data_IF_769758605863
#
_entry.id   IF_769758605863
#
_cell.length_a   1.000
_cell.length_b   1.000
_cell.length_c   1.000
_cell.angle_alpha   90.00
_cell.angle_beta   90.00
_cell.angle_gamma   90.00
#
_symmetry.space_group_name_H-M   'P 1'
#
loop_
_entity.id
_entity.type
_entity.pdbx_description
1 polymer ?
#
# COMPACT_ATOMS: atom_id res chain seq x y z
N UNK A 1 2.68 15.95 -10.50
CA UNK A 1 1.79 15.54 -9.60
C UNK A 1 1.07 14.47 -10.51
N UNK A 2 1.47 13.28 -9.53
CA UNK A 2 0.38 12.10 -10.02
C UNK A 2 -0.94 11.96 -9.29
N UNK A 3 -1.43 11.60 -9.75
CA UNK A 3 -3.11 10.88 -9.37
C UNK A 3 -2.99 9.86 -8.48
N UNK A 4 -3.77 9.50 -7.31
CA UNK A 4 -3.62 8.53 -6.74
C UNK A 4 -5.22 7.22 -6.95
N UNK A 5 -4.98 6.40 -7.53
CA UNK A 5 -6.25 5.07 -7.75
C UNK A 5 -6.21 3.77 -6.79
N UNK A 6 -7.11 3.73 -6.45
CA UNK A 6 -7.08 2.67 -5.72
C UNK A 6 -7.90 1.28 -6.80
N UNK A 7 -7.13 -0.19 -6.19
CA UNK A 7 -7.95 -1.25 -7.32
C UNK A 7 -9.06 -1.56 -6.16
N UNK A 8 -9.73 -2.50 -6.85
CA UNK A 8 -11.14 -3.10 -5.63
C UNK A 8 -10.60 -3.68 -4.48
N UNK A 9 -9.65 -4.16 -4.93
CA UNK A 9 -8.46 -5.50 -4.05
C UNK A 9 -8.03 -4.42 -3.06
N UNK A 10 -7.61 -3.28 -3.35
CA UNK A 10 -7.31 -2.41 -2.20
C UNK A 10 -8.02 -2.12 -1.15
N UNK A 11 -8.95 -1.56 -2.18
CA UNK A 11 -10.32 -1.46 -1.05
C UNK A 11 -10.72 -1.94 -0.51
N UNK A 12 -10.39 -3.35 -0.66
CA UNK A 12 -11.45 -4.72 0.31
C UNK A 12 -9.82 -4.22 1.58
N UNK A 13 -8.98 -4.41 1.26
CA UNK A 13 -7.51 -4.23 2.35
C UNK A 13 -7.93 -3.06 3.46
N UNK A 14 -8.37 -2.42 2.65
CA UNK A 14 -8.57 -1.21 3.71
C UNK A 14 -9.67 -1.37 4.51
N UNK A 15 -10.90 -1.89 3.98
CA UNK A 15 -11.70 -2.28 4.61
C UNK A 15 -11.37 -3.03 5.98
N UNK A 16 -10.97 -4.29 5.68
CA UNK A 16 -10.17 -5.44 6.66
C UNK A 16 -9.18 -4.83 7.50
N UNK A 17 -8.78 -3.81 7.32
CA UNK A 17 -7.42 -3.38 7.82
C UNK A 17 -7.39 -2.89 9.25
N UNK A 18 -9.14 -2.32 9.18
CA UNK A 18 -9.21 -2.00 10.62
C UNK A 18 -9.30 -3.54 11.66
N UNK A 19 -9.76 -3.85 11.35
CA UNK A 19 -9.81 -5.84 11.67
C UNK A 19 -8.80 -6.40 12.34
N UNK A 20 -8.13 -6.12 11.42
CA UNK A 20 -6.23 -6.86 11.46
C UNK A 20 -5.62 -5.42 12.45
N UNK A 21 -5.71 -4.33 12.62
CA UNK A 21 -5.11 -3.49 13.51
C UNK A 21 -5.61 -3.71 15.20
N UNK A 22 -7.03 -4.25 15.16
CA UNK A 22 -7.52 -4.17 16.49
C UNK A 22 -7.21 -5.72 16.64
N UNK A 23 -6.48 -6.70 16.04
CA UNK A 23 -6.60 -8.21 16.36
C UNK A 23 -5.00 -8.53 16.52
N UNK A 24 -4.02 -8.05 15.83
CA UNK A 24 -2.37 -8.01 15.52
C UNK A 24 -1.63 -6.80 16.08
N UNK A 25 -2.12 -5.68 16.27
CA UNK A 25 -1.11 -4.56 16.17
C UNK A 25 -0.68 -4.10 17.49
N UNK A 26 -2.26 -4.45 18.84
CA UNK A 26 -2.02 -4.08 20.32
C UNK A 26 -1.21 -2.61 20.33
N UNK A 27 -1.32 -1.33 18.87
CA UNK A 27 -0.30 -0.44 19.40
C UNK A 27 -1.30 0.27 20.05
N UNK A 28 -0.76 1.40 20.18
CA UNK A 28 -1.19 2.38 21.15
C UNK A 28 -1.78 3.69 20.04
N UNK A 29 -1.83 3.53 18.89
CA UNK A 29 -2.71 4.10 18.29
C UNK A 29 -4.10 3.59 17.32
N UNK A 30 -5.02 4.54 17.67
CA UNK A 30 -6.75 4.06 17.14
C UNK A 30 -6.26 3.67 15.54
N UNK A 31 -7.61 2.62 15.24
CA UNK A 31 -7.26 2.47 13.72
C UNK A 31 -7.67 3.56 12.96
N UNK A 32 -8.19 4.37 13.72
CA UNK A 32 -8.38 5.97 12.63
C UNK A 32 -7.19 6.47 12.64
N UNK A 33 -6.58 6.64 13.53
CA UNK A 33 -5.18 7.24 13.59
C UNK A 33 -4.21 6.34 12.37
N UNK A 34 -4.01 5.29 12.52
CA UNK A 34 -3.44 4.05 11.89
C UNK A 34 -3.58 4.85 10.14
N UNK A 35 -4.62 4.55 9.65
CA UNK A 35 -5.84 4.77 8.62
C UNK A 35 -5.53 6.05 8.05
N UNK A 36 -5.15 6.97 8.89
CA UNK A 36 -4.71 8.43 8.15
C UNK A 36 -3.44 8.61 7.72
N UNK A 37 -2.49 7.85 8.91
CA UNK A 37 -0.91 7.70 8.38
C UNK A 37 -0.63 6.90 7.48
N UNK A 38 -1.35 5.86 7.22
CA UNK A 38 -1.27 5.15 5.80
C UNK A 38 -1.65 5.83 4.96
N UNK A 39 -2.69 6.52 4.68
CA UNK A 39 -3.32 7.27 3.69
C UNK A 39 -2.28 8.62 3.45
N UNK A 40 -1.71 9.18 3.98
CA UNK A 40 -0.42 10.46 3.93
C UNK A 40 0.54 9.62 3.45
N UNK A 41 0.98 8.38 4.17
CA UNK A 41 1.87 7.83 3.29
C UNK A 41 1.90 7.40 1.70
N UNK A 42 0.87 7.24 1.15
CA UNK A 42 0.58 6.96 0.03
C UNK A 42 0.16 7.82 -0.46
N UNK A 43 -0.55 9.03 0.28
CA UNK A 43 -0.47 10.53 -0.62
C UNK A 43 1.21 10.99 -1.16
N UNK A 44 2.31 10.82 -0.09
CA UNK A 44 3.33 11.17 -0.54
C UNK A 44 4.00 10.17 -2.06
N UNK A 45 3.53 9.39 -2.49
CA UNK A 45 3.78 8.73 -3.61
C UNK A 45 3.62 9.63 -4.65
N UNK A 46 2.53 10.52 -4.33
CA UNK A 46 2.01 11.67 -5.67
C UNK A 46 3.25 12.00 -6.50
N UNK A 47 4.35 12.27 -5.39
CA UNK A 47 5.69 12.86 -5.62
C UNK A 47 6.80 12.31 -5.68
N UNK A 48 6.51 10.86 -4.86
CA UNK A 48 7.73 10.21 -5.04
C UNK A 48 7.97 8.79 -5.87
N UNK A 49 7.24 8.29 -6.04
CA UNK A 49 6.80 7.08 -6.44
C UNK A 49 7.60 6.33 -7.34
N UNK A 50 8.42 6.74 -7.65
CA UNK A 50 9.71 6.30 -8.93
C UNK A 50 11.01 6.12 -7.66
N UNK A 51 10.70 6.68 -6.68
CA UNK A 51 12.23 6.20 -5.84
C UNK A 51 12.02 4.82 -5.15
N UNK A 52 11.62 3.71 -5.10
CA UNK A 52 11.27 2.73 -5.22
C UNK A 52 11.55 1.63 -5.88
N UNK A 53 12.45 0.48 -6.01
CA UNK A 53 12.97 -0.07 -7.34
C UNK A 53 12.04 -1.29 -7.27
N UNK A 54 11.33 -1.56 -8.59
CA UNK A 54 10.49 -2.52 -9.02
C UNK A 54 10.46 -3.86 -8.59
N UNK A 55 10.17 -4.80 -8.08
CA UNK A 55 10.04 -6.10 -7.38
C UNK A 55 9.58 -6.91 -8.36
N UNK A 56 10.81 -7.86 -9.18
CA UNK A 56 10.33 -8.55 -10.14
C UNK A 56 8.95 -9.66 -9.85
N UNK A 57 9.57 -10.38 -8.71
CA UNK A 57 8.34 -11.37 -8.40
C UNK A 57 7.10 -11.18 -8.30
N UNK A 58 6.84 -9.52 -8.31
CA UNK A 58 5.36 -9.23 -7.47
C UNK A 58 4.89 -9.03 -8.87
N UNK A 59 5.54 -8.52 -9.99
CA UNK A 59 5.61 -7.46 -10.89
C UNK A 59 5.03 -8.85 -12.00
N UNK A 60 5.60 -9.72 -11.79
CA UNK A 60 5.44 -11.46 -12.60
C UNK A 60 3.69 -12.03 -12.32
N UNK A 61 3.37 -12.03 -11.02
CA UNK A 61 2.26 -12.43 -10.29
C UNK A 61 0.62 -11.09 -10.77
N UNK A 62 1.55 -10.01 -10.88
CA UNK A 62 0.21 -9.34 -10.91
C UNK A 62 -0.12 -8.47 -12.72
N UNK A 63 1.27 -8.62 -12.96
CA UNK A 63 1.37 -8.49 -14.24
C UNK A 63 1.51 -7.12 -15.01
N UNK A 64 2.32 -6.26 -14.02
CA UNK A 64 3.13 -5.08 -14.39
C UNK A 64 3.78 -4.41 -13.61
N UNK A 65 4.77 -3.97 -13.68
CA UNK A 65 5.49 -3.40 -12.60
C UNK A 65 5.23 -2.65 -11.14
N UNK A 66 5.97 -3.61 -10.39
CA UNK A 66 5.23 -3.46 -9.12
C UNK A 66 6.39 -2.87 -8.24
N UNK A 67 5.95 -1.88 -6.92
CA UNK A 67 6.49 -1.08 -6.54
C UNK A 67 6.26 -1.77 -5.01
N UNK A 68 6.70 -1.27 -3.84
CA UNK A 68 6.42 -2.01 -2.35
C UNK A 68 6.74 -0.63 -1.57
N UNK A 69 6.14 -0.37 -1.04
CA UNK A 69 6.24 1.10 0.20
C UNK A 69 5.57 0.32 1.23
N UNK A 70 6.82 0.18 2.20
CA UNK A 70 6.72 -0.09 3.65
C UNK A 70 5.72 0.83 4.85
N UNK A 71 4.31 0.71 5.36
CA UNK A 71 4.07 1.42 6.08
C UNK A 71 4.03 0.58 7.63
N UNK A 72 4.64 0.76 8.93
CA UNK A 72 4.50 0.11 9.82
C UNK A 72 4.32 -1.46 9.50
N UNK A 73 3.57 -2.13 9.70
CA UNK A 73 3.01 -3.51 9.45
C UNK A 73 2.90 -4.05 8.30
N UNK A 74 2.24 -2.76 7.29
CA UNK A 74 1.87 -3.06 6.26
C UNK A 74 2.56 -3.12 5.28
N UNK A 75 2.59 -3.92 3.94
CA UNK A 75 3.40 -3.48 2.99
C UNK A 75 2.17 -2.82 1.69
N UNK A 76 2.65 -1.65 0.59
CA UNK A 76 1.61 -1.05 0.30
C UNK A 76 2.25 -1.51 -1.63
N UNK A 77 1.66 -2.41 -1.95
CA UNK A 77 2.26 -2.63 -3.60
C UNK A 77 1.56 -1.83 -4.21
N UNK A 78 2.37 -1.36 -5.56
CA UNK A 78 1.65 0.07 -6.44
C UNK A 78 2.68 -0.32 -7.85
N UNK A 79 2.20 -0.26 -8.53
CA UNK A 79 2.34 0.92 -10.24
C UNK A 79 2.16 2.08 -10.38
N UNK A 80 3.48 2.45 -11.45
CA UNK A 80 3.48 3.83 -11.80
C UNK A 80 3.21 4.19 -13.38
N UNK A 81 2.23 4.93 -13.36
CA UNK A 81 2.65 5.59 -14.65
C UNK A 81 2.91 7.17 -15.08
N UNK A 82 2.91 7.54 -15.91
CA UNK A 82 3.46 9.40 -16.22
C UNK A 82 2.14 10.08 -15.19
N UNK A 83 1.08 9.64 -15.05
CA UNK A 83 -0.09 10.40 -14.88
C UNK A 83 -0.74 9.62 -13.15
N UNK A 84 -0.52 8.72 -12.64
CA UNK A 84 -1.55 7.63 -12.24
C UNK A 84 -0.34 6.80 -10.91
N UNK A 85 -0.17 6.99 -10.02
CA UNK A 85 0.04 5.79 -9.07
C UNK A 85 -0.99 5.12 -8.93
N UNK A 86 -0.87 3.88 -9.00
CA UNK A 86 -2.13 2.44 -8.77
C UNK A 86 -1.88 1.60 -7.66
N UNK A 87 -2.29 1.30 -6.92
CA UNK A 87 -2.19 0.54 -5.62
C UNK A 87 -3.28 0.03 -5.85
N UNK A 88 -2.41 -1.70 -6.11
CA UNK A 88 -2.98 -3.08 -6.05
C UNK A 88 -3.62 -3.53 -4.86
N UNK A 89 -2.42 -3.59 -3.69
CA UNK A 89 -2.67 -4.55 -2.76
C UNK A 89 -2.11 -3.54 -1.44
N UNK A 90 -2.79 -3.95 -0.66
CA UNK A 90 -2.31 -3.29 1.02
C UNK A 90 -2.46 -4.43 2.20
N UNK A 91 -1.37 -5.25 2.60
CA UNK A 91 -1.46 -6.62 2.62
C UNK A 91 -0.17 -6.36 3.72
N UNK A 92 -0.43 -7.29 5.17
CA UNK A 92 0.86 -7.66 5.87
C UNK A 92 1.69 -7.60 4.77
N UNK A 93 3.08 -7.20 6.15
CA UNK A 93 4.55 -7.62 5.02
C UNK A 93 5.12 -8.90 5.40
N UNK A 94 4.07 -9.66 6.60
CA UNK A 94 4.17 -10.82 6.52
C UNK A 94 3.74 -12.32 5.62
N UNK A 95 2.90 -11.54 4.47
CA UNK A 95 2.30 -12.27 3.66
C UNK A 95 3.68 -12.01 2.28
N UNK A 96 4.30 -11.11 2.55
CA UNK A 96 5.12 -11.51 1.11
C UNK A 96 6.38 -11.97 1.32
N UNK A 97 6.68 -12.98 0.13
CA UNK A 97 8.00 -13.88 0.39
C UNK A 97 9.15 -13.30 -0.49
#
# INVERSE_FOLDING_TARGET
MREIKYSEDAYRDIVNLNDYIVQQCCAPLTPKRYLMGLEQRILWLMQNADLFPVIPELSFQLGCDIRRLNYERMAILYSVTDYVVYIHRIIPQSMIY
#
